data_IF_717222053473
#
_entry.id   IF_717222053473
#
_cell.length_a   1.000
_cell.length_b   1.000
_cell.length_c   1.000
_cell.angle_alpha   90.00
_cell.angle_beta   90.00
_cell.angle_gamma   90.00
#
_symmetry.space_group_name_H-M   'P 1'
#
loop_
_entity.id
_entity.type
_entity.pdbx_description
1 polymer ?
#
# COMPACT_ATOMS: atom_id res chain seq x y z
N UNK A 1 -0.31 31.42 -8.93
CA UNK A 1 -2.08 30.95 -8.90
C UNK A 1 -2.33 32.47 -8.49
N UNK A 2 -1.57 32.62 -6.71
CA UNK A 2 -2.55 34.29 -6.47
C UNK A 2 -2.71 35.69 -7.43
N UNK A 3 -1.70 35.74 -8.25
CA UNK A 3 -1.40 36.91 -9.33
C UNK A 3 -2.35 36.37 -10.69
N UNK A 4 -2.46 35.51 -10.94
CA UNK A 4 -3.49 34.68 -12.03
C UNK A 4 -5.11 35.36 -11.73
N UNK A 5 -5.01 34.90 -10.36
CA UNK A 5 -6.77 34.91 -9.57
C UNK A 5 -6.85 36.78 -9.45
N UNK A 6 -6.46 37.39 -8.73
CA UNK A 6 -6.15 38.59 -8.53
C UNK A 6 -5.88 39.61 -9.08
N UNK A 7 -5.12 39.48 -10.05
CA UNK A 7 -5.12 40.68 -11.33
C UNK A 7 -5.67 40.70 -12.56
N UNK A 8 -5.46 41.69 -12.98
CA UNK A 8 -6.24 41.92 -14.28
C UNK A 8 -4.94 40.97 -15.71
N UNK A 9 -5.70 40.50 -16.62
CA UNK A 9 -4.63 39.63 -17.47
C UNK A 9 -4.50 40.40 -18.97
N UNK A 10 -3.51 40.63 -18.82
CA UNK A 10 -3.06 41.47 -20.85
C UNK A 10 -2.42 40.52 -21.58
N UNK A 11 -2.79 40.19 -23.09
CA UNK A 11 -2.25 39.31 -24.10
C UNK A 11 -1.14 39.98 -24.39
N UNK A 12 -0.03 38.89 -24.93
CA UNK A 12 1.62 39.64 -25.25
C UNK A 12 1.92 38.81 -26.06
N UNK A 13 0.91 39.12 -27.36
CA UNK A 13 0.79 39.10 -29.04
C UNK A 13 2.78 38.80 -29.20
N UNK A 14 3.48 38.22 -29.63
CA UNK A 14 5.10 38.43 -30.24
C UNK A 14 5.78 38.72 -28.86
N UNK A 15 5.02 38.68 -27.90
CA UNK A 15 5.68 38.96 -26.62
C UNK A 15 5.94 40.40 -25.82
N UNK A 16 5.13 41.12 -26.73
CA UNK A 16 4.70 42.32 -25.74
C UNK A 16 3.49 42.29 -25.28
N UNK A 17 3.09 43.02 -24.31
CA UNK A 17 2.25 43.67 -23.38
C UNK A 17 0.98 44.38 -24.27
N UNK A 18 -0.10 43.74 -23.94
CA UNK A 18 -1.26 44.79 -24.78
C UNK A 18 -1.95 46.18 -23.48
N UNK A 19 -1.47 46.90 -23.97
CA UNK A 19 -2.47 48.07 -22.98
C UNK A 19 -3.68 47.83 -22.38
N UNK A 20 -4.62 46.82 -23.70
CA UNK A 20 -6.03 47.00 -22.71
C UNK A 20 -5.76 45.26 -22.22
N UNK A 21 -6.56 45.34 -21.13
CA UNK A 21 -6.72 43.61 -20.44
C UNK A 21 -7.70 42.83 -21.35
N UNK A 22 -7.84 42.03 -21.04
CA UNK A 22 -8.57 40.65 -21.37
C UNK A 22 -10.05 40.83 -20.72
N UNK A 23 -11.27 40.42 -21.12
CA UNK A 23 -12.07 40.05 -20.41
C UNK A 23 -12.32 39.28 -18.64
N UNK A 24 -11.41 38.88 -18.76
CA UNK A 24 -11.04 38.27 -17.27
C UNK A 24 -11.18 39.49 -16.28
N UNK A 25 -12.21 39.70 -15.29
CA UNK A 25 -12.35 39.79 -14.13
C UNK A 25 -11.29 39.00 -13.04
N UNK A 26 -10.39 40.66 -12.32
CA UNK A 26 -9.79 40.03 -11.10
C UNK A 26 -10.96 38.87 -9.67
N UNK A 27 -10.76 37.67 -9.56
CA UNK A 27 -11.44 37.24 -8.71
C UNK A 27 -13.28 37.30 -8.74
N UNK A 28 -13.46 36.54 -9.91
CA UNK A 28 -14.61 36.44 -10.94
C UNK A 28 -15.31 34.97 -10.32
N UNK A 29 -13.97 34.13 -9.96
CA UNK A 29 -14.56 32.46 -9.59
C UNK A 29 -13.33 32.15 -8.92
N UNK A 30 -13.64 30.88 -8.41
CA UNK A 30 -12.58 30.15 -7.45
C UNK A 30 -12.16 29.11 -8.45
N UNK A 31 -10.75 28.88 -8.08
CA UNK A 31 -9.69 28.17 -9.04
C UNK A 31 -9.97 26.55 -8.63
N UNK A 32 -10.45 25.53 -9.11
CA UNK A 32 -10.36 23.96 -8.73
C UNK A 32 -9.21 23.67 -8.93
N UNK A 33 -8.82 22.55 -8.28
CA UNK A 33 -7.79 21.31 -9.01
C UNK A 33 -8.23 20.31 -9.30
N UNK A 34 -8.51 19.68 -10.86
CA UNK A 34 -9.03 18.83 -11.27
C UNK A 34 -7.91 17.61 -11.18
N UNK A 35 -6.22 17.91 -11.43
CA UNK A 35 -5.54 16.60 -11.54
C UNK A 35 -4.46 16.90 -10.65
N UNK A 36 -4.98 17.03 -9.72
CA UNK A 36 -3.78 17.34 -8.67
C UNK A 36 -3.33 15.86 -8.27
N UNK A 37 -1.77 15.94 -8.27
CA UNK A 37 -1.33 14.57 -7.88
C UNK A 37 0.52 14.65 -8.41
N UNK A 38 1.52 13.47 -8.35
CA UNK A 38 2.53 13.50 -8.70
C UNK A 38 3.01 11.82 -9.23
N UNK A 39 3.44 11.52 -10.01
CA UNK A 39 3.45 9.89 -10.51
C UNK A 39 4.61 9.18 -8.88
N UNK A 40 4.09 8.16 -8.08
CA UNK A 40 5.03 7.82 -7.27
C UNK A 40 6.18 6.81 -7.64
N UNK A 41 7.14 7.76 -8.17
CA UNK A 41 8.33 7.54 -8.81
C UNK A 41 9.65 8.76 -8.26
N UNK A 42 10.73 8.28 -7.73
CA UNK A 42 11.77 9.14 -7.54
C UNK A 42 11.77 10.11 -8.07
N UNK A 43 11.64 11.51 -6.99
CA UNK A 43 11.66 12.80 -7.42
C UNK A 43 10.05 13.30 -8.96
N UNK A 44 9.50 12.79 -8.51
CA UNK A 44 7.90 12.60 -8.85
C UNK A 44 7.44 14.34 -8.78
N UNK A 45 7.67 14.82 -7.46
CA UNK A 45 7.43 16.15 -7.88
C UNK A 45 8.48 17.34 -8.43
N UNK A 46 9.22 17.04 -9.13
CA UNK A 46 10.36 18.06 -10.07
C UNK A 46 9.01 18.36 -11.20
N UNK A 47 8.53 17.06 -11.72
CA UNK A 47 7.54 16.88 -12.90
C UNK A 47 6.53 16.51 -12.78
N UNK A 48 5.27 16.72 -12.10
CA UNK A 48 4.00 16.12 -11.35
C UNK A 48 3.56 15.64 -12.89
N UNK A 49 3.48 16.48 -13.92
CA UNK A 49 3.30 16.15 -15.29
C UNK A 49 3.22 14.71 -16.11
N UNK A 50 4.67 14.57 -15.66
CA UNK A 50 4.68 13.29 -16.23
C UNK A 50 4.53 11.94 -15.84
N UNK A 51 4.73 11.11 -16.29
CA UNK A 51 3.99 9.87 -16.33
C UNK A 51 4.96 8.28 -16.60
N UNK A 52 4.74 7.37 -16.34
CA UNK A 52 5.83 6.00 -16.90
C UNK A 52 4.68 5.42 -17.90
N UNK A 53 4.22 5.14 -19.07
CA UNK A 53 3.50 4.49 -19.52
C UNK A 53 3.98 3.67 -20.86
N UNK A 54 4.41 2.66 -21.28
CA UNK A 54 4.71 2.15 -22.15
C UNK A 54 4.04 2.20 -23.69
N UNK A 55 3.09 2.24 -23.99
CA UNK A 55 1.82 2.23 -24.48
C UNK A 55 1.73 4.03 -25.14
N UNK A 56 1.78 4.93 -23.71
CA UNK A 56 2.06 6.59 -23.85
C UNK A 56 3.39 7.13 -24.95
N UNK A 57 3.06 8.25 -26.31
CA UNK A 57 4.14 8.34 -26.86
C UNK A 57 4.90 9.50 -25.80
N UNK A 58 3.75 10.19 -24.62
CA UNK A 58 3.95 11.04 -24.08
C UNK A 58 4.91 10.41 -22.09
N UNK A 59 5.30 9.41 -22.31
CA UNK A 59 5.60 9.00 -21.33
C UNK A 59 7.31 9.38 -20.89
N UNK A 60 7.64 9.67 -20.05
CA UNK A 60 8.92 10.09 -19.90
C UNK A 60 8.80 10.52 -18.02
N UNK A 61 10.41 9.95 -17.51
CA UNK A 61 10.76 9.93 -15.94
C UNK A 61 10.86 11.26 -15.70
N UNK A 62 10.19 11.88 -14.37
CA UNK A 62 11.31 13.35 -14.05
C UNK A 62 12.37 13.11 -13.91
N UNK A 63 12.74 14.96 -14.17
CA UNK A 63 14.14 15.19 -14.19
C UNK A 63 14.65 14.62 -13.12
N UNK A 64 16.12 13.79 -13.33
CA UNK A 64 17.27 13.66 -12.38
C UNK A 64 16.27 12.48 -11.85
N UNK A 65 15.73 11.78 -12.07
CA UNK A 65 15.02 10.32 -11.16
C UNK A 65 16.03 9.17 -11.82
N UNK A 66 16.32 8.52 -10.68
CA UNK A 66 16.46 6.82 -10.73
C UNK A 66 15.49 6.07 -11.16
N UNK A 67 14.27 7.08 -11.13
CA UNK A 67 13.20 5.83 -11.32
C UNK A 67 12.91 4.15 -10.41
N UNK A 68 13.67 4.79 -9.49
CA UNK A 68 12.69 3.52 -7.92
C UNK A 68 11.38 4.18 -7.87
N UNK A 69 10.79 3.32 -7.80
CA UNK A 69 9.53 3.53 -6.90
C UNK A 69 9.51 4.46 -5.55
N UNK A 70 8.59 5.57 -5.45
CA UNK A 70 8.66 6.30 -4.07
C UNK A 70 7.46 6.28 -4.06
N UNK A 71 6.54 6.19 -2.80
CA UNK A 71 5.00 6.27 -2.15
C UNK A 71 4.93 7.97 -1.37
N UNK A 72 6.12 8.02 -1.09
CA UNK A 72 6.37 9.04 0.05
C UNK A 72 6.52 9.94 -0.49
N UNK A 73 7.39 10.31 -1.45
CA UNK A 73 7.29 11.43 -2.31
C UNK A 73 5.92 11.55 -3.04
N UNK A 74 5.14 11.19 -3.50
CA UNK A 74 4.07 11.12 -4.17
C UNK A 74 2.97 11.99 -2.85
N UNK A 75 2.88 10.71 -1.94
CA UNK A 75 2.33 11.57 -0.30
C UNK A 75 2.93 13.20 0.37
N UNK A 76 3.72 13.20 0.13
CA UNK A 76 4.34 14.44 0.52
C UNK A 76 3.92 15.83 -0.39
N UNK A 77 3.94 15.39 -1.90
CA UNK A 77 3.70 16.13 -2.56
C UNK A 77 1.92 16.49 -2.43
N UNK A 78 0.66 15.80 -2.19
CA UNK A 78 0.09 15.69 -2.02
C UNK A 78 -0.37 16.50 -0.85
N UNK A 79 0.33 16.09 0.33
CA UNK A 79 0.63 16.91 1.82
C UNK A 79 0.84 18.31 1.94
N UNK A 80 1.74 18.58 0.71
CA UNK A 80 2.38 19.87 0.60
C UNK A 80 1.14 20.81 -0.08
N UNK A 81 0.95 20.59 -1.17
CA UNK A 81 -0.28 21.13 -1.39
C UNK A 81 -1.47 21.06 -0.81
N UNK A 82 -2.05 20.40 -0.29
CA UNK A 82 -3.31 20.24 0.45
C UNK A 82 -3.15 21.21 2.03
N UNK A 83 -2.02 20.90 2.67
CA UNK A 83 -1.23 21.80 3.59
C UNK A 83 -1.40 23.17 3.13
N UNK A 84 -0.67 23.89 2.43
CA UNK A 84 -0.28 25.26 2.13
C UNK A 84 -1.71 25.60 1.37
N UNK A 85 -2.77 24.98 1.13
CA UNK A 85 -3.88 25.61 0.70
C UNK A 85 -4.72 26.05 1.87
N UNK A 86 -4.54 25.40 2.49
CA UNK A 86 -5.60 25.01 3.72
C UNK A 86 -5.43 26.28 5.13
N UNK A 87 -4.08 27.17 4.73
CA UNK A 87 -3.38 28.27 5.32
C UNK A 87 -4.52 29.17 5.45
N UNK A 88 -5.08 30.06 5.81
CA UNK A 88 -6.31 31.12 5.47
C UNK A 88 -5.21 32.28 4.96
N UNK A 89 -4.30 32.22 5.18
CA UNK A 89 -2.87 33.70 4.55
C UNK A 89 -2.52 33.51 3.38
N UNK A 90 -2.96 31.61 2.95
CA UNK A 90 -2.46 31.30 1.70
C UNK A 90 -3.65 31.24 0.49
N UNK A 91 -4.41 31.48 0.95
CA UNK A 91 -5.80 31.14 0.45
C UNK A 91 -6.80 32.26 0.27
N UNK A 92 -7.23 33.53 0.00
CA UNK A 92 -7.64 35.06 0.30
C UNK A 92 -8.87 34.72 0.21
N UNK A 93 -9.99 35.69 0.40
CA UNK A 93 -11.11 35.66 0.38
C UNK A 93 -11.37 36.39 -1.04
N UNK A 94 -12.24 36.14 -1.85
CA UNK A 94 -12.98 37.13 -2.53
C UNK A 94 -13.66 38.32 -2.53
N UNK A 95 -13.26 39.55 -2.82
CA UNK A 95 -14.23 40.56 -3.17
C UNK A 95 -15.62 40.60 -3.66
N UNK A 96 -15.90 39.71 -5.00
CA UNK A 96 -16.78 39.65 -5.95
C UNK A 96 -17.46 38.61 -5.44
N UNK A 97 -17.01 37.40 -5.00
CA UNK A 97 -18.13 36.32 -4.18
C UNK A 97 -17.83 35.87 -2.79
N UNK A 98 -18.60 35.58 -2.20
CA UNK A 98 -18.87 34.50 -0.92
C UNK A 98 -18.20 33.46 -1.18
N UNK A 99 -16.70 33.07 -0.76
CA UNK A 99 -15.64 32.08 -0.81
C UNK A 99 -14.15 32.57 -1.21
N UNK A 100 -13.58 31.22 -0.84
CA UNK A 100 -11.68 31.55 -1.31
C UNK A 100 -11.41 31.66 -2.49
N UNK A 101 -10.37 31.57 -3.13
CA UNK A 101 -9.41 32.04 -4.55
C UNK A 101 -9.35 30.24 -4.55
N UNK A 102 -9.04 29.85 -4.03
CA UNK A 102 -9.08 27.98 -4.34
C UNK A 102 -10.09 27.17 -3.16
N UNK A 103 -11.14 26.78 -4.16
CA UNK A 103 -12.27 25.86 -3.21
C UNK A 103 -11.93 24.54 -2.96
N UNK A 104 -11.78 24.15 -1.65
CA UNK A 104 -10.42 23.27 -1.39
C UNK A 104 -11.54 22.16 -1.32
N UNK A 105 -12.58 22.22 -1.13
CA UNK A 105 -13.93 21.01 -1.89
C UNK A 105 -13.68 20.22 -3.45
N UNK A 106 -13.33 21.07 -4.05
CA UNK A 106 -12.93 20.73 -5.03
C UNK A 106 -11.50 20.51 -5.36
N UNK A 107 -11.18 20.05 -4.76
CA UNK A 107 -9.20 19.38 -4.75
C UNK A 107 -9.53 17.78 -5.64
N UNK A 108 -9.49 17.76 -6.50
CA UNK A 108 -9.52 16.64 -6.94
C UNK A 108 -8.04 16.08 -7.20
N UNK A 109 -7.98 14.56 -6.34
CA UNK A 109 -6.55 13.92 -6.75
C UNK A 109 -6.33 13.11 -7.71
N UNK A 110 -5.58 13.62 -8.88
CA UNK A 110 -5.07 12.30 -9.41
C UNK A 110 -4.23 11.31 -8.75
N UNK A 111 -3.88 9.93 -9.50
CA UNK A 111 -5.60 9.10 -9.93
C UNK A 111 -6.16 8.15 -8.88
N UNK A 112 -6.83 8.75 -8.49
CA UNK A 112 -7.84 7.75 -7.66
C UNK A 112 -9.32 7.38 -8.30
N UNK A 113 -9.45 6.34 -8.27
CA UNK A 113 -10.81 5.92 -9.12
C UNK A 113 -11.58 4.94 -8.33
N UNK A 114 -12.56 4.31 -9.10
CA UNK A 114 -13.24 2.80 -8.47
C UNK A 114 -12.59 1.82 -8.30
N UNK A 115 -11.72 1.26 -9.02
CA UNK A 115 -10.97 -0.06 -9.15
C UNK A 115 -10.44 -0.30 -7.76
N UNK A 116 -11.09 -1.64 -7.04
CA UNK A 116 -10.81 -2.21 -6.04
C UNK A 116 -9.08 -2.38 -6.00
N UNK A 117 -8.13 -1.93 -4.98
CA UNK A 117 -7.40 -2.83 -4.79
C UNK A 117 -7.52 -3.96 -3.74
N UNK A 118 -6.55 -4.86 -4.03
CA UNK A 118 -5.36 -5.30 -4.67
C UNK A 118 -5.94 -5.57 -6.36
N UNK A 119 -7.66 -6.00 -6.58
CA UNK A 119 -7.48 -6.22 -7.98
C UNK A 119 -6.79 -5.80 -9.18
N UNK A 120 -7.25 -4.06 -8.90
CA UNK A 120 -6.36 -3.13 -9.63
C UNK A 120 -4.96 -3.07 -8.83
N UNK A 121 -4.04 -3.05 -9.11
CA UNK A 121 -3.46 -3.67 -10.84
C UNK A 121 -3.23 -4.87 -11.31
N UNK A 122 -4.09 -5.68 -10.09
CA UNK A 122 -3.03 -7.13 -10.18
C UNK A 122 -3.96 -7.74 -11.35
N UNK A 123 -5.53 -7.70 -11.63
CA UNK A 123 -6.41 -8.45 -12.31
C UNK A 123 -6.18 -8.13 -14.14
N UNK A 124 -4.38 -8.30 -14.46
CA UNK A 124 -4.13 -7.90 -16.49
C UNK A 124 -5.31 -8.02 -16.89
N UNK A 125 -6.31 -9.43 -16.90
CA UNK A 125 -7.16 -10.19 -17.38
C UNK A 125 -8.53 -9.32 -17.69
N UNK A 126 -8.70 -8.45 -16.58
CA UNK A 126 -9.72 -7.14 -16.78
C UNK A 126 -9.52 -6.04 -17.49
N UNK A 127 -7.61 -5.11 -16.80
CA UNK A 127 -6.98 -4.08 -16.94
C UNK A 127 -5.84 -4.00 -17.59
N UNK A 128 -5.78 -3.39 -18.55
CA UNK A 128 -4.96 -3.71 -19.80
C UNK A 128 -3.31 -2.16 -18.79
N UNK A 129 -3.96 -1.90 -18.27
CA UNK A 129 -2.95 -0.63 -17.37
C UNK A 129 -2.07 -0.74 -16.25
N UNK A 130 -2.59 -2.18 -15.48
CA UNK A 130 -1.97 -2.41 -14.24
C UNK A 130 -0.31 -2.26 -14.24
N UNK A 131 0.39 -2.62 -15.23
CA UNK A 131 1.65 -2.27 -15.39
C UNK A 131 2.38 -0.75 -14.94
N UNK A 132 1.70 0.66 -15.22
CA UNK A 132 1.17 2.01 -15.00
C UNK A 132 1.67 1.74 -13.80
N UNK A 133 0.81 1.34 -12.79
CA UNK A 133 -0.09 1.32 -11.33
C UNK A 133 1.33 1.78 -10.78
N UNK A 134 2.81 0.99 -11.04
CA UNK A 134 3.70 0.79 -10.50
C UNK A 134 4.61 2.15 -10.00
N UNK A 135 4.71 3.11 -11.01
CA UNK A 135 5.14 4.68 -11.39
C UNK A 135 4.33 5.64 -11.60
N UNK A 136 3.30 5.11 -11.57
CA UNK A 136 2.29 6.21 -12.43
C UNK A 136 1.51 6.95 -10.86
N UNK A 137 0.75 7.60 -11.19
CA UNK A 137 -0.35 8.75 -10.03
C UNK A 137 -1.23 8.01 -9.21
N UNK A 138 -1.53 6.47 -9.51
CA UNK A 138 -2.64 5.85 -9.16
C UNK A 138 -2.70 5.98 -7.34
N UNK A 139 -3.92 6.07 -7.04
CA UNK A 139 -3.84 6.04 -5.28
C UNK A 139 -4.38 4.94 -4.64
N UNK A 140 -4.35 4.11 -5.72
CA UNK A 140 -4.99 2.52 -5.11
C UNK A 140 -4.36 2.26 -4.24
N UNK A 141 -4.48 1.99 -3.42
CA UNK A 141 -3.37 1.03 -2.40
C UNK A 141 -2.41 1.70 -1.53
N UNK A 142 -2.17 3.13 -2.33
CA UNK A 142 -1.38 4.19 -1.10
C UNK A 142 -1.82 4.80 -0.58
N UNK A 143 -3.49 5.51 -0.55
CA UNK A 143 -4.01 6.60 0.08
C UNK A 143 -4.19 6.08 1.23
N UNK A 144 -4.12 4.92 2.14
CA UNK A 144 -4.42 4.39 3.06
C UNK A 144 -3.31 3.65 4.08
N UNK A 145 -2.29 4.07 3.73
CA UNK A 145 -1.05 4.17 4.29
C UNK A 145 -1.01 4.82 5.16
N UNK A 146 -0.20 4.09 6.37
CA UNK A 146 0.39 5.77 7.59
C UNK A 146 1.43 5.86 7.14
N UNK A 147 1.65 7.15 8.04
CA UNK A 147 3.27 7.37 8.06
C UNK A 147 3.57 6.65 9.12
N UNK A 148 5.35 7.05 8.88
CA UNK A 148 6.44 6.56 10.02
C UNK A 148 6.02 7.01 11.37
N UNK A 149 5.65 9.00 10.85
CA UNK A 149 5.52 9.36 11.92
C UNK A 149 4.21 8.98 13.31
N UNK A 150 3.10 9.42 12.30
CA UNK A 150 1.63 8.80 13.01
C UNK A 150 1.84 7.41 13.33
N UNK A 151 3.00 6.88 12.89
CA UNK A 151 2.85 5.20 13.57
C UNK A 151 3.80 5.09 14.39
N UNK A 152 4.25 5.82 14.32
CA UNK A 152 5.61 5.93 16.19
C UNK A 152 5.02 6.53 17.12
N UNK A 153 4.47 7.83 16.72
CA UNK A 153 3.27 8.57 18.04
C UNK A 153 2.26 7.96 18.11
N UNK A 154 1.76 7.19 17.58
CA UNK A 154 0.35 5.79 17.98
C UNK A 154 0.86 5.17 18.69
N UNK A 155 2.67 4.33 18.43
CA UNK A 155 2.61 3.41 19.39
C UNK A 155 3.52 4.44 20.98
N UNK A 156 3.81 5.14 20.90
CA UNK A 156 4.28 6.02 22.07
C UNK A 156 3.02 6.23 22.85
N UNK A 157 1.98 6.81 22.19
CA UNK A 157 0.43 7.45 22.67
C UNK A 157 0.02 6.25 23.81
N UNK A 158 0.35 5.30 22.62
CA UNK A 158 -0.69 3.88 23.75
C UNK A 158 0.37 3.37 24.86
N UNK A 159 1.83 3.83 24.76
CA UNK A 159 2.71 3.58 26.02
C UNK A 159 2.32 4.63 27.05
N UNK A 160 1.56 5.80 27.05
CA UNK A 160 1.67 6.95 28.04
C UNK A 160 2.27 7.84 27.60
N UNK A 161 3.43 8.15 26.61
CA UNK A 161 4.38 8.97 26.46
C UNK A 161 3.65 10.18 25.26
N UNK A 162 3.45 10.74 25.60
CA UNK A 162 3.07 11.99 24.76
C UNK A 162 3.91 12.98 24.51
N UNK A 163 4.68 13.28 25.36
CA UNK A 163 5.94 14.34 24.50
C UNK A 163 6.74 13.55 23.77
N UNK A 164 6.71 13.65 22.50
CA UNK A 164 7.64 13.32 21.35
C UNK A 164 7.45 13.75 20.22
N UNK A 165 8.70 14.10 19.37
CA UNK A 165 9.00 14.79 17.62
C UNK A 165 9.33 13.40 17.20
N UNK A 166 8.46 13.68 16.09
CA UNK A 166 8.59 13.18 14.55
C UNK A 166 8.46 13.75 13.83
N UNK A 167 8.60 15.00 13.68
CA UNK A 167 8.71 15.72 13.04
C UNK A 167 10.07 15.61 11.77
N UNK A 168 10.96 14.63 12.12
CA UNK A 168 12.01 14.57 11.01
C UNK A 168 12.21 13.02 10.84
N UNK A 169 10.73 12.49 11.42
CA UNK A 169 10.34 11.21 10.36
C UNK A 169 9.72 11.03 9.08
N UNK A 170 10.77 10.47 8.01
CA UNK A 170 10.30 10.22 6.57
C UNK A 170 10.26 8.96 6.51
N UNK A 171 8.50 8.66 6.10
CA UNK A 171 8.68 7.11 5.70
C UNK A 171 7.25 6.86 5.31
N UNK A 172 6.54 5.29 5.05
CA UNK A 172 5.14 4.98 4.40
C UNK A 172 5.34 3.91 4.84
N UNK A 173 4.16 3.32 5.79
CA UNK A 173 3.91 2.17 6.98
C UNK A 173 2.60 1.64 5.80
N UNK A 174 3.20 0.46 4.99
CA UNK A 174 1.84 0.32 4.35
C UNK A 174 0.66 -0.35 5.10
N UNK A 175 1.45 -1.73 6.47
CA UNK A 175 1.00 -1.90 7.31
C UNK A 175 1.70 -2.74 8.47
N UNK A 176 1.10 -2.83 9.49
CA UNK A 176 1.93 -3.40 10.79
C UNK A 176 0.89 -4.52 11.77
N UNK A 177 1.31 -5.46 11.77
CA UNK A 177 0.76 -5.97 13.02
C UNK A 177 0.79 -6.45 14.14
N UNK A 178 0.94 -5.75 15.07
CA UNK A 178 1.04 -6.24 16.51
C UNK A 178 -0.16 -7.11 17.15
N UNK A 179 0.06 -8.00 17.04
CA UNK A 179 -1.03 -9.24 17.85
C UNK A 179 -0.64 -9.80 19.09
N UNK A 180 0.32 -9.35 20.00
CA UNK A 180 0.19 -9.80 21.13
C UNK A 180 0.87 -8.73 21.75
N UNK A 181 0.80 -9.31 23.23
CA UNK A 181 0.61 -8.13 24.16
C UNK A 181 2.34 -8.02 24.02
N UNK A 182 2.67 -6.77 24.12
CA UNK A 182 4.67 -6.25 23.62
C UNK A 182 4.53 -5.04 24.46
N UNK A 183 5.75 -4.70 24.64
CA UNK A 183 6.66 -2.92 24.86
C UNK A 183 6.51 -1.94 24.04
N UNK A 184 6.30 -0.66 24.01
CA UNK A 184 6.82 0.15 22.78
C UNK A 184 7.98 -0.10 22.58
N UNK A 185 9.03 -0.10 23.06
CA UNK A 185 10.34 -0.32 22.31
C UNK A 185 10.28 -1.76 21.59
N UNK A 186 9.76 -2.75 21.94
CA UNK A 186 9.87 -3.97 21.16
C UNK A 186 9.09 -3.52 19.75
N UNK A 187 7.70 -2.97 20.04
CA UNK A 187 6.89 -2.66 18.59
C UNK A 187 8.07 -1.65 17.75
N UNK A 188 8.91 -0.79 18.57
CA UNK A 188 9.77 0.42 17.44
C UNK A 188 10.90 -0.45 17.07
N UNK A 189 11.04 -1.39 17.75
CA UNK A 189 12.71 -2.35 16.72
C UNK A 189 12.70 -2.41 16.05
N UNK A 190 11.22 -2.85 14.99
CA UNK A 190 11.52 -3.28 13.56
C UNK A 190 11.25 -1.99 12.66
N UNK A 191 10.68 -1.04 13.15
CA UNK A 191 10.65 0.29 12.62
C UNK A 191 12.22 0.95 12.52
N UNK A 192 12.49 1.06 13.88
CA UNK A 192 13.97 1.37 13.79
C UNK A 192 14.62 0.36 12.66
N UNK A 193 14.47 -0.64 13.12
CA UNK A 193 15.68 -1.17 11.71
C UNK A 193 15.14 -0.88 10.57
N UNK A 194 13.53 -1.20 10.01
CA UNK A 194 13.61 -1.23 8.60
C UNK A 194 13.93 0.69 8.16
N UNK A 195 13.39 1.67 8.73
CA UNK A 195 13.27 2.71 8.63
C UNK A 195 14.67 3.82 9.06
N UNK A 196 15.63 3.41 9.27
CA UNK A 196 17.12 3.60 9.92
C UNK A 196 17.09 5.03 10.71
N UNK A 197 16.06 4.77 11.94
CA UNK A 197 16.04 6.03 12.48
C UNK A 197 16.22 5.63 13.93
N UNK A 198 17.21 6.70 14.47
CA UNK A 198 16.96 6.54 15.95
C UNK A 198 15.87 7.48 16.99
N UNK A 199 16.09 6.93 17.95
CA UNK A 199 15.25 7.94 19.00
C UNK A 199 16.44 7.94 20.21
N UNK A 200 16.30 9.53 20.64
CA UNK A 200 17.29 9.90 21.40
C UNK A 200 16.12 10.93 22.68
N UNK A 201 16.96 11.06 24.16
CA UNK A 201 15.92 12.44 25.12
C UNK A 201 16.65 13.52 24.32
N UNK A 202 16.29 15.04 24.17
CA UNK A 202 16.33 15.91 24.07
C UNK A 202 15.63 16.49 24.69
N UNK A 203 16.38 17.84 25.71
CA UNK A 203 15.32 18.56 26.68
C UNK A 203 13.82 17.92 26.94
N UNK A 204 14.19 16.84 26.91
CA UNK A 204 13.25 16.28 28.66
C UNK A 204 12.04 15.45 27.35
N UNK A 205 12.03 15.53 26.07
CA UNK A 205 11.11 15.03 25.05
C UNK A 205 11.98 13.71 24.34
N UNK A 206 11.20 13.34 23.73
CA UNK A 206 11.56 12.10 22.83
C UNK A 206 11.95 12.37 21.83
N UNK A 207 13.04 12.55 20.83
CA UNK A 207 13.13 13.05 19.26
C UNK A 207 13.21 12.16 18.98
N UNK A 208 12.94 11.94 17.24
CA UNK A 208 12.48 10.51 16.34
C UNK A 208 13.14 11.12 15.17
N UNK A 209 14.50 11.07 14.95
CA UNK A 209 14.85 11.40 13.20
C UNK A 209 15.58 10.05 12.78
N UNK A 210 15.90 10.40 11.31
CA UNK A 210 16.68 9.34 10.90
C UNK A 210 18.10 10.21 10.85
N UNK A 211 18.92 8.98 11.13
CA UNK A 211 20.69 9.49 11.32
C UNK A 211 21.54 9.83 10.02
N UNK A 212 21.01 9.17 8.96
CA UNK A 212 22.13 9.74 7.86
C UNK A 212 21.38 11.23 7.47
N UNK A 213 20.38 11.83 7.95
CA UNK A 213 20.66 13.54 7.55
C UNK A 213 21.41 14.35 8.56
N UNK A 214 21.82 13.68 9.77
CA UNK A 214 22.24 14.55 10.66
C UNK A 214 23.80 15.07 10.08
N UNK A 215 23.89 16.13 10.09
CA UNK A 215 25.43 16.71 9.61
C UNK A 215 26.49 15.77 10.38
N UNK A 216 27.67 15.55 9.59
CA UNK A 216 28.91 14.85 10.19
C UNK A 216 29.49 15.91 10.86
N UNK A 217 29.83 16.31 12.39
CA UNK A 217 30.89 16.79 12.79
C UNK A 217 32.28 16.99 13.00
N UNK A 218 32.93 16.91 12.57
CA UNK A 218 34.43 16.95 12.58
C UNK A 218 35.34 17.20 13.40
N UNK A 219 35.80 16.28 14.39
CA UNK A 219 36.43 16.64 15.65
C UNK A 219 37.95 16.17 15.10
N UNK A 220 39.00 17.08 15.50
CA UNK A 220 40.22 16.70 15.72
C UNK A 220 40.63 16.81 16.89
N UNK A 221 42.38 16.46 17.12
CA UNK A 221 43.24 16.84 18.55
C UNK A 221 42.89 17.85 19.58
N UNK A 222 42.62 19.01 19.02
CA UNK A 222 41.97 19.79 19.88
C UNK A 222 40.88 20.10 20.42
N UNK A 223 40.12 19.21 20.20
CA UNK A 223 38.52 18.56 20.70
C UNK A 223 38.38 17.90 21.84
N UNK A 224 39.82 17.00 22.44
CA UNK A 224 39.77 15.93 23.28
C UNK A 224 40.28 16.47 24.10
N UNK A 225 40.05 15.55 25.59
CA UNK A 225 40.58 16.39 26.54
C UNK A 225 42.56 16.01 26.80
N UNK A 226 42.52 15.06 26.33
CA UNK A 226 43.64 14.31 26.23
C UNK A 226 45.23 14.94 25.33
N UNK A 227 46.01 15.08 26.07
CA UNK A 227 46.97 15.85 24.92
C UNK A 227 47.70 15.14 24.04
N UNK A 228 47.12 13.73 24.62
CA UNK A 228 48.09 12.46 23.61
C UNK A 228 46.58 11.77 23.35
N UNK A 229 45.65 12.11 22.36
CA UNK A 229 44.67 11.60 22.04
C UNK A 229 45.19 10.19 21.68
N UNK A 230 44.01 9.36 22.32
CA UNK A 230 43.94 7.62 22.29
C UNK A 230 42.78 7.63 21.90
N UNK A 231 42.52 7.56 20.69
CA UNK A 231 41.13 7.07 20.60
C UNK A 231 41.47 5.54 20.11
N UNK A 232 40.75 4.47 21.08
CA UNK A 232 40.37 3.03 21.21
C UNK A 232 39.86 2.61 19.98
N UNK A 233 40.49 2.71 19.15
CA UNK A 233 39.57 1.59 18.10
C UNK A 233 39.51 0.09 18.32
N UNK A 234 38.58 -0.65 18.66
CA UNK A 234 38.44 -2.07 18.58
C UNK A 234 37.83 -2.65 17.34
N UNK A 235 38.23 -3.64 17.11
CA UNK A 235 37.42 -4.30 15.85
C UNK A 235 36.90 -5.51 16.66
N UNK A 236 35.59 -5.60 16.52
CA UNK A 236 35.11 -7.46 17.32
C UNK A 236 35.99 -8.54 16.56
N UNK A 237 35.86 -9.63 17.22
CA UNK A 237 36.08 -11.24 16.80
C UNK A 237 35.88 -11.33 15.63
N UNK A 238 36.50 -11.94 14.50
CA UNK A 238 36.63 -12.47 13.67
C UNK A 238 34.88 -13.41 13.65
N UNK A 239 34.90 -14.05 14.72
CA UNK A 239 34.24 -15.21 14.74
C UNK A 239 32.85 -14.89 15.31
N UNK A 240 32.64 -13.63 15.81
CA UNK A 240 31.44 -13.12 16.40
C UNK A 240 30.64 -11.96 15.48
N UNK A 241 31.31 -12.02 14.14
CA UNK A 241 30.77 -11.32 12.99
C UNK A 241 29.41 -12.41 12.43
N UNK A 242 28.29 -11.25 12.50
CA UNK A 242 27.39 -11.89 11.22
C UNK A 242 27.56 -12.20 10.13
N UNK A 243 27.57 -13.04 9.23
CA UNK A 243 27.52 -13.78 8.35
C UNK A 243 26.15 -13.87 7.29
N UNK A 244 25.26 -13.72 7.71
CA UNK A 244 23.88 -13.93 7.58
C UNK A 244 22.80 -12.94 8.29
N UNK A 245 22.14 -12.03 7.24
CA UNK A 245 21.39 -11.44 7.89
C UNK A 245 19.83 -11.88 7.32
N UNK A 246 18.84 -12.36 8.45
CA UNK A 246 17.29 -12.95 7.54
C UNK A 246 15.98 -11.79 7.84
N UNK A 247 15.19 -12.14 7.53
CA UNK A 247 14.24 -11.26 8.03
C UNK A 247 12.85 -12.18 7.77
N UNK A 248 11.67 -12.21 8.48
CA UNK A 248 10.23 -12.66 8.28
C UNK A 248 9.75 -11.22 8.22
N UNK A 249 8.64 -11.05 7.31
CA UNK A 249 7.65 -10.24 7.04
C UNK A 249 6.22 -10.30 6.34
N UNK A 250 5.46 -9.66 6.46
CA UNK A 250 4.18 -9.93 6.09
C UNK A 250 4.12 -9.56 3.98
N UNK A 251 3.92 -10.37 3.56
CA UNK A 251 3.71 -9.92 2.38
C UNK A 251 2.46 -9.28 1.53
N UNK A 252 2.97 -7.84 1.54
CA UNK A 252 1.39 -7.42 0.83
C UNK A 252 1.05 -7.57 -0.69
N UNK A 253 2.15 -7.96 -1.02
CA UNK A 253 2.10 -8.58 -2.84
C UNK A 253 0.99 -10.28 -2.86
N UNK A 254 1.40 -10.89 -1.80
CA UNK A 254 0.99 -12.11 -1.95
C UNK A 254 0.29 -12.97 -1.03
N UNK A 255 -1.02 -11.75 -0.82
CA UNK A 255 -2.18 -11.96 -0.04
C UNK A 255 -1.96 -12.21 1.63
N UNK A 256 -0.78 -11.04 1.88
CA UNK A 256 -0.34 -11.03 3.30
C UNK A 256 0.37 -12.51 3.28
N UNK A 257 0.69 -13.33 2.95
CA UNK A 257 1.36 -14.43 3.70
C UNK A 257 2.63 -14.22 4.08
N UNK A 258 3.19 -14.94 4.66
CA UNK A 258 4.42 -14.60 5.51
C UNK A 258 5.54 -14.87 4.45
N UNK A 259 6.33 -14.28 3.85
CA UNK A 259 7.81 -13.47 3.31
C UNK A 259 8.88 -14.17 3.91
N UNK A 260 10.18 -14.12 3.62
CA UNK A 260 11.13 -14.50 3.96
C UNK A 260 12.54 -13.73 3.32
N UNK A 261 13.23 -12.76 3.33
CA UNK A 261 14.42 -12.58 3.01
C UNK A 261 15.29 -13.10 3.69
N UNK A 262 16.76 -12.81 2.66
CA UNK A 262 18.14 -12.91 3.50
C UNK A 262 19.18 -12.42 2.72
N UNK A 263 20.29 -12.00 3.19
CA UNK A 263 21.84 -11.40 3.19
C UNK A 263 22.77 -12.04 3.06
N UNK A 264 23.32 -12.84 2.43
CA UNK A 264 24.61 -13.67 3.10
C UNK A 264 26.19 -13.06 2.04
N UNK A 265 26.91 -12.96 3.39
CA UNK A 265 28.49 -12.79 2.75
C UNK A 265 29.16 -14.07 2.41
N UNK A 266 29.62 -14.05 0.50
CA UNK A 266 29.45 -15.41 0.15
C UNK A 266 31.43 -15.74 1.12
N UNK A 267 32.36 -14.82 1.34
CA UNK A 267 33.05 -15.48 1.81
C UNK A 267 34.31 -15.19 3.44
N UNK A 268 33.35 -15.08 4.14
CA UNK A 268 33.30 -14.65 5.69
C UNK A 268 33.49 -15.88 6.58
N UNK A 269 34.40 -15.73 7.55
CA UNK A 269 35.29 -16.52 8.08
C UNK A 269 34.26 -16.77 9.91
N UNK A 270 33.14 -16.13 9.54
CA UNK A 270 32.17 -15.70 10.74
C UNK A 270 31.32 -16.55 10.85
N UNK A 271 30.36 -17.15 11.67
CA UNK A 271 29.15 -18.00 11.81
C UNK A 271 27.86 -17.28 12.46
N UNK A 272 27.74 -15.63 12.50
CA UNK A 272 27.09 -15.05 13.31
C UNK A 272 25.66 -15.31 12.43
N UNK A 273 23.90 -15.18 12.59
CA UNK A 273 23.51 -15.09 12.07
C UNK A 273 22.20 -14.05 12.89
N UNK A 274 21.66 -12.91 11.61
CA UNK A 274 20.58 -11.74 12.61
C UNK A 274 19.59 -12.43 12.15
N UNK A 275 18.71 -12.79 12.85
CA UNK A 275 16.86 -12.80 12.99
C UNK A 275 16.31 -11.34 13.17
N UNK A 276 16.03 -10.68 12.08
CA UNK A 276 14.66 -10.12 12.18
C UNK A 276 12.92 -10.78 12.26
N UNK A 277 11.85 -10.63 13.16
CA UNK A 277 11.43 -10.73 12.87
C UNK A 277 10.43 -9.53 12.79
N UNK A 278 10.21 -8.81 11.28
CA UNK A 278 9.62 -7.94 10.99
C UNK A 278 7.89 -7.72 10.91
N UNK A 279 7.12 -7.32 11.76
CA UNK A 279 5.71 -7.41 12.03
C UNK A 279 5.45 -6.26 10.95
N UNK A 280 5.72 -6.06 9.79
CA UNK A 280 5.66 -5.17 8.94
C UNK A 280 4.94 -5.98 7.20
N UNK A 281 4.08 -5.10 7.02
CA UNK A 281 3.93 -4.94 5.15
C UNK A 281 4.42 -4.81 4.58
N UNK A 282 5.17 -5.68 3.67
CA UNK A 282 6.60 -5.49 2.64
C UNK A 282 6.35 -6.06 1.65
N UNK A 283 7.18 -5.52 0.56
CA UNK A 283 7.09 -5.85 -0.70
C UNK A 283 8.95 -6.62 -0.90
N UNK A 284 8.99 -7.24 -1.56
CA UNK A 284 10.22 -7.87 -2.01
C UNK A 284 11.77 -7.05 -2.04
N UNK A 285 11.75 -5.82 -2.35
CA UNK A 285 12.30 -4.96 -2.84
C UNK A 285 12.61 -3.91 -1.16
N UNK A 286 11.66 -3.89 -0.60
CA UNK A 286 12.01 -3.86 1.10
C UNK A 286 12.17 -4.57 1.79
N UNK A 287 11.90 -5.96 1.67
CA UNK A 287 12.89 -6.83 2.64
C UNK A 287 14.26 -7.20 2.31
N UNK A 288 14.60 -6.84 1.03
CA UNK A 288 15.59 -7.12 0.30
C UNK A 288 17.03 -5.82 0.87
N UNK A 289 16.33 -4.84 0.77
CA UNK A 289 17.28 -3.75 1.47
C UNK A 289 17.43 -3.85 3.06
N UNK A 290 16.33 -4.10 3.68
CA UNK A 290 15.99 -4.45 5.25
C UNK A 290 17.13 -5.35 5.20
N UNK A 291 17.46 -6.75 4.86
CA UNK A 291 18.24 -7.45 4.99
C UNK A 291 20.08 -6.91 4.58
N UNK A 292 20.34 -6.41 3.67
CA UNK A 292 21.74 -6.08 3.16
C UNK A 292 21.94 -4.72 4.42
N UNK A 293 21.05 -3.73 4.60
CA UNK A 293 20.83 -2.90 5.85
C UNK A 293 21.30 -3.39 6.96
N UNK A 294 20.44 -4.52 7.43
CA UNK A 294 21.43 -4.86 8.90
C UNK A 294 22.42 -5.54 8.88
N UNK A 295 22.60 -6.38 7.88
CA UNK A 295 24.06 -6.95 7.82
C UNK A 295 25.17 -5.83 7.52
N UNK A 296 24.52 -4.82 6.82
CA UNK A 296 25.91 -3.64 6.41
C UNK A 296 26.58 -3.33 8.05
N UNK A 297 24.88 -2.47 8.67
CA UNK A 297 25.44 -2.15 9.78
C UNK A 297 25.99 -3.00 10.55
N UNK A 298 25.57 -4.20 10.86
CA UNK A 298 26.12 -4.95 11.92
C UNK A 298 27.65 -5.06 11.49
N UNK A 299 28.47 -5.08 10.62
CA UNK A 299 29.35 -4.97 10.11
C UNK A 299 30.14 -4.16 10.43
N UNK A 300 29.54 -3.03 9.70
CA UNK A 300 30.12 -1.23 9.81
C UNK A 300 30.44 -1.94 11.99
N UNK A 301 29.28 -1.66 12.64
CA UNK A 301 29.35 -1.62 13.60
C UNK A 301 30.30 -2.45 14.90
N UNK A 302 30.75 -3.43 14.16
CA UNK A 302 31.84 -4.03 14.37
C UNK A 302 33.20 -3.30 15.04
N UNK A 303 33.20 -1.96 14.41
CA UNK A 303 34.24 -1.05 14.58
C UNK A 303 33.73 0.14 15.62
N UNK A 304 34.36 0.07 16.70
CA UNK A 304 33.99 0.96 17.58
C UNK A 304 35.31 1.94 17.95
N UNK A 305 34.90 2.93 18.84
CA UNK A 305 35.99 3.73 18.89
C UNK A 305 35.47 4.25 20.37
N UNK A 306 36.22 4.62 21.33
CA UNK A 306 35.95 5.40 22.64
C UNK A 306 36.88 6.87 22.77
N UNK A 307 36.36 8.03 23.32
CA UNK A 307 36.59 9.40 22.91
C UNK A 307 36.06 10.16 24.11
N UNK A 308 36.92 10.75 24.99
CA UNK A 308 36.70 11.93 25.86
C UNK A 308 36.93 13.05 25.05
N UNK A 309 35.25 14.32 25.37
CA UNK A 309 35.52 15.26 24.90
C UNK A 309 35.23 15.91 26.07
N UNK A 310 36.09 17.38 25.87
CA UNK A 310 35.15 18.43 26.98
C UNK A 310 33.88 18.76 27.62
N UNK A 311 33.44 18.79 29.03
CA UNK A 311 32.49 19.55 29.26
C UNK A 311 32.15 20.55 28.24
N UNK A 312 32.27 21.18 27.43
CA UNK A 312 32.09 22.20 26.54
C UNK A 312 31.37 22.18 25.44
N UNK A 313 31.54 20.77 24.91
CA UNK A 313 30.64 19.95 24.15
C UNK A 313 29.26 19.05 24.38
N UNK A 314 28.55 20.30 24.88
CA UNK A 314 27.25 20.07 25.51
C UNK A 314 26.28 19.51 24.30
N UNK A 315 26.88 20.05 22.76
CA UNK A 315 26.06 19.92 21.73
C UNK A 315 26.04 18.80 21.27
N UNK A 316 27.18 17.73 21.91
CA UNK A 316 27.70 16.52 21.14
C UNK A 316 26.22 15.26 21.96
N UNK A 317 25.20 14.73 21.24
CA UNK A 317 24.32 13.77 21.69
C UNK A 317 24.00 12.47 20.97
N UNK A 318 23.38 11.24 21.77
CA UNK A 318 23.08 10.10 21.37
C UNK A 318 22.35 9.93 19.69
N UNK A 319 23.92 9.61 18.68
CA UNK A 319 23.04 9.35 17.23
C UNK A 319 23.63 10.21 16.54
N UNK A 320 24.26 11.05 17.32
CA UNK A 320 25.30 12.04 16.45
C UNK A 320 26.50 11.46 15.38
N UNK A 321 26.43 12.07 14.14
CA UNK A 321 27.93 11.27 13.58
C UNK A 321 29.35 12.33 13.58
N UNK A 322 30.27 11.33 13.85
CA UNK A 322 31.69 12.14 13.94
C UNK A 322 32.44 11.76 12.78
N UNK A 323 32.93 12.81 12.27
CA UNK A 323 34.35 12.06 11.16
C UNK A 323 35.39 12.38 12.51
N UNK A 324 36.53 10.95 12.53
CA UNK A 324 37.46 10.91 13.68
C UNK A 324 38.72 10.43 12.55
N UNK A 325 38.47 10.69 11.28
CA UNK A 325 39.68 10.85 10.28
C UNK A 325 40.82 11.45 10.77
N UNK A 326 40.98 12.70 11.23
CA UNK A 326 41.71 13.92 12.03
C UNK A 326 42.54 12.91 13.20
N UNK A 327 41.77 12.18 13.95
CA UNK A 327 42.35 11.64 15.24
C UNK A 327 42.98 9.99 14.82
N UNK A 328 43.02 10.02 13.21
CA UNK A 328 43.89 8.55 12.64
C UNK A 328 42.62 7.57 12.47
N UNK A 329 41.84 7.56 12.43
CA UNK A 329 40.54 6.81 12.20
C UNK A 329 40.37 6.32 10.67
N UNK A 330 40.22 5.40 9.78
CA UNK A 330 40.16 5.51 8.80
C UNK A 330 38.99 6.37 8.58
N UNK A 331 38.53 6.86 6.84
CA UNK A 331 37.26 7.28 6.76
C UNK A 331 35.98 6.76 6.88
N UNK A 332 35.16 7.35 6.89
CA UNK A 332 33.50 7.43 7.21
C UNK A 332 33.59 7.95 8.67
N UNK A 333 32.18 7.95 8.97
CA UNK A 333 31.86 8.53 10.18
C UNK A 333 31.56 6.93 11.35
N UNK A 334 31.30 7.66 12.37
CA UNK A 334 31.18 7.08 13.66
C UNK A 334 29.97 7.55 14.28
N UNK A 335 29.11 6.93 14.90
CA UNK A 335 27.71 7.33 15.42
C UNK A 335 28.19 6.93 16.78
N UNK A 336 27.53 8.60 17.93
CA UNK A 336 27.68 8.01 18.93
C UNK A 336 26.52 7.07 19.70
N UNK A 337 26.74 6.06 20.66
CA UNK A 337 26.00 5.47 20.99
C UNK A 337 25.67 5.18 22.31
N UNK A 338 26.89 6.02 22.72
CA UNK A 338 26.63 6.09 24.38
C UNK A 338 27.70 7.50 24.65
N UNK A 339 26.78 8.02 25.91
CA UNK A 339 27.98 9.40 26.77
C UNK A 339 27.63 8.82 27.82
N UNK A 340 28.59 9.19 28.73
CA UNK A 340 28.65 8.88 30.08
C UNK A 340 29.41 10.50 30.53
N UNK A 341 28.70 10.93 31.66
CA UNK A 341 29.31 12.27 32.16
C UNK A 341 29.82 12.07 33.56
N UNK A 342 31.12 12.02 33.30
CA UNK A 342 32.23 12.18 34.82
C UNK A 342 33.45 12.93 34.54
N UNK A 343 32.74 14.32 34.96
CA UNK A 343 33.92 15.27 34.92
C UNK A 343 34.35 15.67 33.74
N UNK A 344 34.25 14.85 32.70
CA UNK A 344 34.51 14.37 30.83
C UNK A 344 33.71 13.69 30.59
N UNK A 345 33.04 13.94 29.19
CA UNK A 345 32.40 13.84 28.59
C UNK A 345 32.84 12.07 27.60
N UNK A 346 32.70 10.86 28.35
CA UNK A 346 33.17 10.05 27.45
C UNK A 346 32.06 9.37 26.61
N UNK A 347 32.43 9.11 25.62
CA UNK A 347 31.93 8.65 23.93
C UNK A 347 31.97 7.78 23.16
N UNK A 348 31.25 6.20 23.52
CA UNK A 348 31.15 5.54 22.71
C UNK A 348 30.67 5.78 21.79
N UNK A 349 31.31 5.11 20.40
CA UNK A 349 30.89 4.86 18.79
C UNK A 349 31.08 3.91 18.43
N UNK A 350 30.06 3.05 17.55
CA UNK A 350 30.26 2.63 15.90
C UNK A 350 30.80 3.14 15.31
N UNK A 351 31.29 2.64 13.98
CA UNK A 351 31.41 2.65 12.77
C UNK A 351 29.97 2.69 12.43
N UNK A 352 29.46 3.59 11.62
CA UNK A 352 27.94 4.05 10.80
C UNK A 352 28.34 3.59 8.98
N UNK A 353 27.27 3.06 8.41
CA UNK A 353 27.49 2.44 7.45
C UNK A 353 26.53 3.14 6.87
N UNK A 354 27.19 3.29 5.56
CA UNK A 354 26.53 4.49 4.32
C UNK A 354 25.48 3.05 3.68
N UNK A 355 23.90 3.51 4.38
CA UNK A 355 22.57 2.89 3.95
C UNK A 355 21.97 3.10 2.94
N UNK A 356 21.14 2.25 2.23
CA UNK A 356 19.85 2.70 1.95
C UNK A 356 18.54 2.94 2.44
N UNK A 357 18.14 3.98 2.57
CA UNK A 357 16.67 4.11 2.33
C UNK A 357 15.87 3.20 1.67
N UNK A 358 14.61 2.55 2.77
CA UNK A 358 14.19 1.88 2.25
C UNK A 358 12.97 2.46 0.79
N UNK A 359 13.45 2.25 -0.18
CA UNK A 359 12.85 2.38 -1.42
C UNK A 359 12.03 1.30 -1.80
N UNK A 360 10.80 1.07 -2.11
CA UNK A 360 10.27 0.41 -2.72
C UNK A 360 10.67 0.17 -3.75
N UNK A 361 10.83 -1.40 -4.12
CA UNK A 361 11.00 -2.01 -5.48
C UNK A 361 9.62 -2.41 -6.53
N UNK A 362 8.60 -1.80 -5.92
CA UNK A 362 7.76 -2.02 -6.69
C UNK A 362 7.43 -3.28 -7.26
N UNK A 363 7.26 -4.42 -6.21
CA UNK A 363 7.06 -5.59 -6.76
C UNK A 363 5.61 -5.76 -7.24
N UNK A 364 5.56 -6.57 -8.33
CA UNK A 364 4.03 -7.06 -9.18
C UNK A 364 3.33 -7.37 -7.89
N UNK A 365 2.02 -6.44 -7.62
CA UNK A 365 0.86 -7.08 -7.43
C UNK A 365 0.20 -8.22 -7.64
N UNK A 366 0.19 -9.11 -6.61
CA UNK A 366 -0.42 -10.52 -7.03
C UNK A 366 -1.68 -10.82 -7.21
N UNK A 367 -2.26 -11.45 -8.24
CA UNK A 367 -3.40 -11.93 -8.18
C UNK A 367 -4.26 -12.93 -7.52
N UNK A 368 -4.57 -12.92 -6.48
CA UNK A 368 -5.38 -13.78 -5.48
C UNK A 368 -6.43 -14.34 -6.60
N UNK A 369 -6.31 -15.61 -6.75
CA UNK A 369 -7.15 -16.22 -7.12
C UNK A 369 -8.55 -15.94 -7.33
N UNK A 370 -9.33 -15.14 -8.08
CA UNK A 370 -10.50 -14.65 -7.83
C UNK A 370 -11.39 -15.76 -7.38
N UNK A 371 -11.99 -16.01 -6.22
CA UNK A 371 -13.35 -16.72 -5.30
C UNK A 371 -14.27 -15.92 -6.02
N UNK A 372 -15.10 -17.13 -6.34
CA UNK A 372 -16.39 -16.84 -7.53
C UNK A 372 -17.25 -16.39 -5.99
N UNK A 373 -17.66 -14.70 -6.22
CA UNK A 373 -18.59 -14.34 -5.53
C UNK A 373 -19.95 -14.88 -5.78
N UNK A 374 -20.37 -15.70 -5.00
CA UNK A 374 -21.97 -16.30 -5.07
C UNK A 374 -22.92 -15.00 -5.42
N UNK A 375 -23.06 -15.60 -6.42
CA UNK A 375 -24.60 -14.68 -7.13
C UNK A 375 -25.38 -14.87 -6.50
N UNK A 376 -26.64 -13.65 -6.52
CA UNK A 376 -27.96 -13.92 -5.76
C UNK A 376 -28.99 -15.05 -6.72
N UNK A 377 -29.17 -16.37 -5.92
CA UNK A 377 -29.67 -16.64 -7.14
C UNK A 377 -31.42 -16.66 -7.22
N UNK A 378 -31.61 -17.30 -8.77
CA UNK A 378 -32.93 -17.20 -8.94
C UNK A 378 -33.63 -18.24 -8.24
N UNK A 379 -35.13 -17.90 -7.87
CA UNK A 379 -36.26 -19.12 -7.01
C UNK A 379 -37.26 -18.88 -7.99
N UNK A 380 -37.29 -19.88 -8.39
CA UNK A 380 -38.61 -20.27 -8.89
C UNK A 380 -39.72 -21.15 -8.24
N UNK A 381 -40.60 -20.48 -8.13
CA UNK A 381 -41.75 -21.92 -6.87
C UNK A 381 -42.41 -22.21 -8.60
N UNK A 382 -43.09 -23.04 -7.86
CA UNK A 382 -43.62 -24.11 -8.99
C UNK A 382 -44.67 -24.98 -8.71
N UNK A 383 -46.02 -24.39 -8.43
CA UNK A 383 -47.13 -25.62 -8.45
C UNK A 383 -47.98 -25.78 -9.74
N UNK A 384 -47.21 -27.08 -9.82
CA UNK A 384 -47.31 -27.99 -11.10
C UNK A 384 -48.18 -29.34 -10.69
N UNK A 385 -48.79 -29.81 -11.59
CA UNK A 385 -49.18 -30.99 -11.26
C UNK A 385 -48.26 -32.00 -11.08
N UNK A 386 -48.34 -33.20 -10.25
CA UNK A 386 -47.04 -34.29 -9.66
C UNK A 386 -46.59 -34.63 -11.32
N UNK A 387 -45.49 -35.52 -10.68
CA UNK A 387 -44.29 -35.59 -12.21
C UNK A 387 -44.80 -36.82 -12.58
N UNK A 388 -44.62 -37.22 -13.60
CA UNK A 388 -45.21 -38.75 -13.98
C UNK A 388 -43.65 -39.81 -13.36
N UNK A 389 -44.62 -40.29 -12.70
CA UNK A 389 -43.95 -41.34 -12.25
C UNK A 389 -43.81 -41.11 -10.44
N UNK A 390 -43.78 -39.86 -9.83
CA UNK A 390 -44.30 -39.28 -8.40
C UNK A 390 -45.47 -38.77 -8.27
N UNK A 391 -46.55 -39.75 -8.81
CA UNK A 391 -47.85 -38.64 -8.76
C UNK A 391 -48.81 -38.69 -7.20
N UNK A 392 -47.44 -39.47 -6.19
CA UNK A 392 -47.98 -39.24 -4.71
C UNK A 392 -48.09 -38.20 -4.45
N UNK A 393 -46.78 -37.39 -5.01
CA UNK A 393 -46.11 -36.33 -4.15
C UNK A 393 -46.49 -35.35 -4.76
N UNK A 394 -47.80 -34.38 -3.89
CA UNK A 394 -48.31 -33.25 -4.20
C UNK A 394 -47.11 -32.24 -4.03
N UNK A 395 -46.04 -32.13 -4.05
CA UNK A 395 -45.23 -30.94 -3.12
C UNK A 395 -45.02 -30.10 -3.91
N UNK A 396 -45.09 -28.53 -4.05
CA UNK A 396 -44.72 -27.49 -5.30
C UNK A 396 -43.17 -28.25 -5.64
N UNK A 397 -42.97 -27.69 -6.81
CA UNK A 397 -41.37 -27.88 -7.23
C UNK A 397 -40.37 -26.11 -6.98
N UNK A 398 -39.55 -26.85 -6.78
CA UNK A 398 -38.68 -25.27 -6.42
C UNK A 398 -37.29 -25.84 -7.94
N UNK A 399 -37.27 -24.40 -8.62
CA UNK A 399 -35.82 -24.18 -9.36
C UNK A 399 -35.18 -23.18 -9.01
N UNK A 400 -34.03 -24.07 -8.62
CA UNK A 400 -33.34 -22.47 -8.22
C UNK A 400 -31.79 -22.49 -9.05
N UNK A 401 -31.60 -21.10 -10.06
CA UNK A 401 -30.59 -20.73 -10.99
C UNK A 401 -29.78 -19.95 -10.28
N UNK A 402 -28.04 -19.94 -10.70
CA UNK A 402 -27.25 -18.89 -10.26
C UNK A 402 -26.26 -19.43 -11.20
N UNK A 403 -25.39 -18.16 -11.52
CA UNK A 403 -23.88 -18.14 -12.08
C UNK A 403 -22.73 -17.01 -11.65
N UNK A 404 -22.30 -17.51 -10.85
CA UNK A 404 -21.64 -19.13 -10.82
C UNK A 404 -22.62 -19.98 -9.51
N UNK A 405 -22.77 -21.20 -10.06
CA UNK A 405 -23.48 -22.13 -9.01
C UNK A 405 -21.71 -22.02 -7.94
N UNK A 406 -22.01 -22.04 -6.93
CA UNK A 406 -20.77 -22.22 -5.76
C UNK A 406 -21.31 -22.76 -4.53
N UNK A 407 -22.11 -23.91 -4.94
CA UNK A 407 -22.47 -24.77 -4.11
C UNK A 407 -24.07 -25.00 -3.70
N UNK A 408 -24.68 -25.75 -2.92
CA UNK A 408 -25.92 -26.25 -2.49
C UNK A 408 -26.56 -24.97 -1.64
N UNK A 409 -27.63 -24.71 -2.84
CA UNK A 409 -28.74 -23.68 -1.77
C UNK A 409 -29.75 -24.42 -1.09
N UNK A 410 -29.99 -24.47 0.27
CA UNK A 410 -31.03 -24.15 1.04
C UNK A 410 -32.35 -23.82 0.56
N UNK A 411 -33.57 -24.15 0.62
CA UNK A 411 -34.55 -23.72 0.63
C UNK A 411 -35.22 -23.49 1.69
N UNK A 412 -35.83 -22.22 2.55
CA UNK A 412 -36.66 -22.28 4.33
C UNK A 412 -37.86 -21.49 3.44
N UNK A 413 -38.70 -22.46 4.24
CA UNK A 413 -40.61 -21.23 4.33
C UNK A 413 -40.60 -21.64 5.79
N UNK A 414 -41.62 -20.82 5.67
CA UNK A 414 -42.58 -20.58 7.33
C UNK A 414 -43.11 -19.40 7.02
N UNK A 415 -44.39 -18.97 8.44
CA UNK A 415 -44.70 -17.64 8.25
C UNK A 415 -43.66 -16.27 8.38
N UNK A 416 -42.96 -16.18 8.78
CA UNK A 416 -42.07 -15.46 9.07
C UNK A 416 -40.50 -16.28 8.84
N UNK A 417 -39.93 -15.24 8.93
CA UNK A 417 -37.94 -15.45 8.53
C UNK A 417 -37.27 -16.33 9.61
N UNK A 418 -37.69 -16.05 10.97
CA UNK A 418 -37.35 -16.29 12.09
C UNK A 418 -37.60 -17.54 12.62
N UNK A 419 -38.92 -17.78 11.49
CA UNK A 419 -39.55 -18.93 12.34
C UNK A 419 -39.36 -20.39 11.17
N UNK A 420 -38.62 -19.79 9.59
CA UNK A 420 -38.51 -20.55 8.35
C UNK A 420 -37.98 -21.90 8.80
N UNK A 421 -38.49 -23.21 8.56
CA UNK A 421 -37.43 -24.62 8.54
C UNK A 421 -37.41 -24.78 7.08
N UNK A 422 -36.09 -25.68 7.21
CA UNK A 422 -35.44 -26.21 5.87
C UNK A 422 -36.58 -26.87 5.40
N UNK A 423 -36.70 -26.57 4.19
CA UNK A 423 -38.18 -27.21 3.18
C UNK A 423 -37.02 -28.31 1.99
N UNK A 424 -36.21 -27.42 0.96
CA UNK A 424 -35.46 -28.63 0.56
C UNK A 424 -33.73 -28.15 0.73
N UNK A 425 -33.26 -28.36 -0.56
CA UNK A 425 -31.20 -28.44 -1.07
C UNK A 425 -31.57 -28.49 -2.24
N UNK A 426 -31.15 -27.49 -2.61
CA UNK A 426 -30.92 -27.34 -4.55
C UNK A 426 -29.31 -28.10 -4.19
N UNK A 427 -29.58 -29.21 -4.95
CA UNK A 427 -27.35 -29.56 -5.04
C UNK A 427 -26.86 -29.25 -5.98
N UNK A 428 -27.62 -28.91 -7.62
CA UNK A 428 -27.53 -28.31 -8.49
C UNK A 428 -28.28 -27.51 -9.47
N UNK A 429 -27.96 -26.32 -10.43
CA UNK A 429 -28.67 -25.40 -10.36
C UNK A 429 -29.05 -25.64 -11.80
N UNK A 430 -30.65 -25.78 -11.46
CA UNK A 430 -31.81 -25.64 -12.95
C UNK A 430 -31.42 -24.80 -14.16
N UNK A 431 -31.72 -25.81 -15.32
CA UNK A 431 -31.67 -24.91 -16.64
C UNK A 431 -32.76 -23.97 -16.87
N UNK A 432 -32.78 -22.72 -16.62
CA UNK A 432 -33.93 -21.92 -17.18
C UNK A 432 -33.96 -21.63 -17.88
N UNK A 433 -35.08 -20.95 -18.78
CA UNK A 433 -35.68 -21.01 -19.81
C UNK A 433 -36.57 -19.85 -20.13
N UNK A 434 -36.72 -19.13 -21.11
CA UNK A 434 -38.24 -18.41 -21.31
C UNK A 434 -38.38 -18.40 -22.94
N UNK A 435 -40.05 -18.47 -22.73
CA UNK A 435 -40.80 -18.37 -24.20
C UNK A 435 -40.21 -17.44 -25.00
N UNK A 436 -40.54 -17.12 -25.90
CA UNK A 436 -39.98 -15.99 -26.97
C UNK A 436 -41.18 -15.70 -27.71
N UNK A 437 -42.03 -16.72 -27.65
CA UNK A 437 -43.52 -16.03 -27.90
C UNK A 437 -44.56 -17.00 -26.69
N UNK A 438 -45.89 -16.97 -26.74
CA UNK A 438 -47.13 -17.32 -26.22
C UNK A 438 -46.94 -18.84 -26.97
N UNK A 439 -46.95 -19.90 -26.40
CA UNK A 439 -47.84 -21.31 -26.44
C UNK A 439 -48.99 -21.04 -26.72
N UNK A 440 -49.22 -21.49 -28.02
CA UNK A 440 -50.44 -21.89 -28.53
C UNK A 440 -51.44 -23.37 -28.02
N UNK A 441 -52.40 -23.80 -27.20
CA UNK A 441 -52.99 -24.93 -27.20
C UNK A 441 -52.85 -25.98 -28.39
N UNK A 442 -52.22 -27.27 -27.86
CA UNK A 442 -51.89 -27.83 -28.78
C UNK A 442 -52.80 -29.25 -28.63
N UNK A 443 -52.88 -30.45 -29.63
CA UNK A 443 -53.42 -31.82 -29.62
C UNK A 443 -52.58 -32.28 -28.32
N UNK A 444 -54.13 -33.07 -27.52
CA UNK A 444 -53.55 -33.77 -26.66
C UNK A 444 -53.89 -35.66 -27.13
N UNK A 445 -52.97 -35.74 -26.55
CA UNK A 445 -52.66 -37.61 -26.48
C UNK A 445 -52.70 -37.84 -28.38
N UNK A 446 -51.17 -37.31 -28.53
CA UNK A 446 -50.62 -37.05 -29.79
C UNK A 446 -49.73 -36.32 -30.35
N UNK A 447 -48.42 -36.38 -30.66
CA UNK A 447 -47.76 -35.66 -31.55
C UNK A 447 -47.87 -34.69 -31.96
N UNK A 448 -47.26 -33.54 -31.56
CA UNK A 448 -47.39 -31.85 -32.05
C UNK A 448 -46.55 -31.91 -33.20
N UNK A 449 -46.77 -32.36 -34.52
CA UNK A 449 -45.82 -31.94 -35.59
C UNK A 449 -45.85 -30.37 -35.80
N UNK A 450 -46.56 -29.72 -36.25
CA UNK A 450 -47.07 -28.06 -36.48
C UNK A 450 -46.43 -27.25 -35.23
N UNK A 451 -47.03 -27.49 -34.21
CA UNK A 451 -46.12 -26.05 -33.31
C UNK A 451 -44.93 -26.07 -32.83
N UNK A 452 -44.53 -24.70 -33.44
CA UNK A 452 -43.24 -24.45 -33.15
C UNK A 452 -42.82 -23.61 -31.55
N UNK A 453 -42.19 -24.42 -30.29
CA UNK A 453 -41.62 -23.21 -29.64
C UNK A 453 -40.60 -23.02 -29.13
N UNK A 454 -40.37 -21.92 -28.93
CA UNK A 454 -39.51 -21.02 -29.29
C UNK A 454 -39.01 -20.26 -27.77
N UNK A 455 -38.03 -20.80 -27.25
CA UNK A 455 -37.29 -20.72 -26.28
C UNK A 455 -35.60 -19.80 -26.64
N UNK A 456 -35.52 -18.96 -25.28
CA UNK A 456 -34.16 -18.60 -25.21
C UNK A 456 -33.71 -19.15 -23.80
N UNK A 457 -32.59 -20.05 -23.83
CA UNK A 457 -32.19 -20.41 -22.64
C UNK A 457 -30.30 -20.27 -22.82
N UNK A 458 -29.70 -18.88 -22.41
CA UNK A 458 -28.42 -18.53 -22.17
C UNK A 458 -27.58 -19.69 -21.39
N UNK A 459 -26.58 -20.26 -22.05
CA UNK A 459 -25.76 -21.20 -21.27
C UNK A 459 -25.92 -22.47 -21.17
N UNK A 460 -27.38 -22.89 -21.91
CA UNK A 460 -28.01 -24.58 -22.13
C UNK A 460 -27.86 -25.20 -23.04
N UNK A 461 -27.06 -25.98 -23.32
CA UNK A 461 -26.80 -27.41 -24.59
C UNK A 461 -28.36 -27.87 -24.45
N UNK A 462 -29.24 -27.77 -25.63
CA UNK A 462 -30.11 -28.18 -26.21
C UNK A 462 -30.00 -29.96 -26.74
N UNK A 463 -30.42 -30.77 -26.78
CA UNK A 463 -30.44 -32.32 -27.37
C UNK A 463 -31.48 -32.75 -27.67
N UNK A 464 -31.35 -32.89 -28.39
CA UNK A 464 -32.43 -33.94 -29.48
C UNK A 464 -32.69 -35.84 -29.12
N UNK A 465 -33.71 -36.20 -28.77
CA UNK A 465 -33.78 -37.74 -28.58
C UNK A 465 -34.76 -38.31 -29.32
N UNK A 466 -34.34 -39.37 -29.61
CA UNK A 466 -34.71 -40.47 -30.81
C UNK A 466 -36.43 -41.17 -30.25
N UNK A 467 -37.60 -41.16 -31.18
CA UNK A 467 -38.88 -41.39 -30.43
C UNK A 467 -38.61 -42.78 -29.69
N UNK A 468 -37.51 -43.69 -30.02
CA UNK A 468 -37.89 -44.77 -28.89
C UNK A 468 -36.76 -44.58 -28.07
N UNK A 469 -35.87 -43.29 -27.75
CA UNK A 469 -35.20 -42.89 -25.94
C UNK A 469 -36.26 -42.08 -25.73
N UNK A 470 -37.56 -41.68 -26.31
CA UNK A 470 -38.48 -41.02 -25.16
C UNK A 470 -39.23 -41.83 -24.93
N UNK A 471 -39.86 -43.21 -25.88
CA UNK A 471 -40.42 -44.00 -25.36
C UNK A 471 -40.24 -45.00 -24.10
N UNK A 472 -38.60 -44.97 -24.13
CA UNK A 472 -37.62 -46.03 -23.09
C UNK A 472 -37.95 -44.76 -21.71
N UNK A 473 -37.69 -43.72 -21.58
CA UNK A 473 -37.69 -42.68 -20.99
C UNK A 473 -38.76 -42.76 -20.28
N UNK A 474 -40.19 -42.53 -20.72
CA UNK A 474 -41.05 -42.60 -19.95
C UNK A 474 -41.49 -44.50 -19.04
N UNK A 475 -40.96 -45.24 -19.26
CA UNK A 475 -40.71 -46.27 -18.52
C UNK A 475 -39.93 -46.77 -17.49
N UNK A 476 -39.07 -45.22 -17.68
CA UNK A 476 -38.05 -45.57 -16.30
C UNK A 476 -38.74 -44.19 -15.39
N UNK A 477 -38.95 -43.14 -15.61
CA UNK A 477 -39.86 -42.75 -15.17
C UNK A 477 -41.17 -43.02 -14.32
N UNK A 478 -42.18 -43.47 -15.20
CA UNK A 478 -43.13 -44.65 -14.56
C UNK A 478 -42.69 -46.41 -14.72
N UNK A 479 -42.12 -46.55 -13.74
CA UNK A 479 -41.92 -48.22 -12.98
C UNK A 479 -42.64 -47.54 -12.04
N UNK A 480 -43.23 -49.22 -11.38
CA UNK A 480 -44.00 -49.54 -10.02
C UNK A 480 -42.51 -49.16 -8.71
#
# INVERSE_FOLDING_TARGET
MRRFWSEAHHDRPGGVESATPTAWIPQSKPVWFLELGAPAIDKGSNAPNLFIDARSGESAAPPFSDRARDDLIQRRTLEAYLSYWADDARNPDSNVYAGRMFDLDHMCLWAWDARPFPQFPARTDIWSDGASWRLGHWLNGRAGAASLAETVEDICARAGMTDVDVSDLGGVVTGMAVDSPTTARAALAPLQAAYRFDVREHEGRLVFAHGEDAPVAALGPDDLVDADPRIWLARADIAARPVEARVRFIDGAQSYEIGAASARQKDAAGEGVIDLDAPLVMDDGQAAALVENLLSDALAAAETADIAVPPSRLDLEPGDRLDLSALGAGPGAFRIVRIEDEGVRKLSLVRDASGHRLGSAGAAIGAAPARPVASRPQFFFLDLPPLPGREDDDRPLAAVAATPWTGPVRIHAGAARNTAASRAIALAPAEIGELVDALWPGPVGRWDRAGVMRVRMPGVALSSVTDAALFRRRQQLGGP
#
